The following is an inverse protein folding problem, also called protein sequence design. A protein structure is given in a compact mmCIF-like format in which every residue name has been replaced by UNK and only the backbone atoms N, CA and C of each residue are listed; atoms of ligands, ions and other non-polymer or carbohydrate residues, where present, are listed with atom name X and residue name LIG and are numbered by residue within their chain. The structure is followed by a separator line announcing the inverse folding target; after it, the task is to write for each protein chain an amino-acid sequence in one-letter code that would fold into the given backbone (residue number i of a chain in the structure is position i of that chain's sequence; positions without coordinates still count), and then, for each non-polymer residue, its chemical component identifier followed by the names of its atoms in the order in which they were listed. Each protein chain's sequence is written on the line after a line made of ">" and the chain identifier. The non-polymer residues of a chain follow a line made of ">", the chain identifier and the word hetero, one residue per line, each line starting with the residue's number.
data_IF_881251741691
#
_entry.id   IF_881251741691
#
_cell.length_a   1.000
_cell.length_b   1.000
_cell.length_c   1.000
_cell.angle_alpha   90.00
_cell.angle_beta   90.00
_cell.angle_gamma   90.00
#
_symmetry.space_group_name_H-M   'P 1'
#
loop_
_entity.id
_entity.type
_entity.pdbx_description
1 polymer ?
#
# COMPACT_ATOMS: atom_id res chain seq x y z
N UNK A 1 -10.15 26.61 19.73
CA UNK A 1 -9.45 25.36 19.15
C UNK A 1 -8.56 26.30 18.59
N UNK A 2 -7.25 25.80 19.24
CA UNK A 2 -5.90 27.32 19.18
C UNK A 2 -5.51 27.25 17.56
N UNK A 3 -6.21 28.27 17.29
CA UNK A 3 -5.65 29.07 16.06
C UNK A 3 -3.33 29.04 16.07
N UNK A 4 -3.27 28.13 15.50
CA UNK A 4 -1.63 27.73 15.31
C UNK A 4 -1.24 28.85 14.15
N UNK A 5 -1.12 29.68 14.25
CA UNK A 5 -0.70 30.62 13.15
C UNK A 5 0.95 30.30 12.47
N UNK A 6 1.75 29.63 12.87
CA UNK A 6 3.18 28.86 12.71
C UNK A 6 2.87 27.82 11.56
N UNK A 7 1.75 27.14 11.99
CA UNK A 7 1.15 26.50 11.05
C UNK A 7 0.22 26.64 9.66
N UNK A 8 -0.37 28.10 9.69
CA UNK A 8 -1.09 28.31 8.56
C UNK A 8 0.22 28.92 7.53
N UNK A 9 1.36 30.00 8.46
CA UNK A 9 2.56 30.46 7.48
C UNK A 9 3.70 28.87 6.78
N UNK A 10 3.31 27.74 7.90
CA UNK A 10 3.69 26.52 6.81
C UNK A 10 2.90 26.09 5.45
N UNK A 11 1.89 26.51 5.27
CA UNK A 11 0.90 25.81 3.87
C UNK A 11 1.07 27.10 2.93
N UNK A 12 1.62 28.18 3.31
CA UNK A 12 1.82 28.98 2.60
C UNK A 12 2.34 28.92 1.09
N UNK A 13 2.36 28.59 -0.16
CA UNK A 13 3.30 28.96 -1.22
C UNK A 13 3.42 29.94 -2.00
N UNK A 14 4.51 30.46 -1.97
CA UNK A 14 5.23 31.61 -2.32
C UNK A 14 5.11 31.85 -4.00
N UNK A 15 4.49 30.93 -4.48
CA UNK A 15 4.38 31.25 -5.72
C UNK A 15 2.97 31.32 -6.34
N UNK A 16 2.01 31.09 -5.41
CA UNK A 16 0.32 30.84 -5.72
C UNK A 16 0.11 32.29 -4.34
N UNK A 17 -0.63 33.14 -5.54
CA UNK A 17 -1.29 34.61 -4.32
C UNK A 17 -2.54 33.74 -3.64
N UNK A 18 -2.55 33.26 -2.99
CA UNK A 18 -3.94 32.56 -2.09
C UNK A 18 -3.71 32.93 -0.51
N UNK A 19 -4.87 33.11 -0.21
CA UNK A 19 -4.88 33.41 1.25
C UNK A 19 -5.08 32.06 1.89
N UNK A 20 -4.45 31.50 3.01
CA UNK A 20 -4.90 30.41 3.62
C UNK A 20 -5.74 30.63 4.79
N UNK A 21 -6.86 30.44 4.63
CA UNK A 21 -7.94 31.02 5.22
C UNK A 21 -8.35 29.49 7.12
N UNK A 22 -7.79 28.55 6.30
CA UNK A 22 -7.75 27.34 7.68
C UNK A 22 -6.78 26.07 7.39
N UNK A 23 -6.79 25.83 8.75
CA UNK A 23 -5.84 24.29 8.90
C UNK A 23 -6.41 23.82 9.13
N UNK A 24 -6.17 22.13 8.09
CA UNK A 24 -7.39 20.89 9.54
C UNK A 24 -5.74 19.94 9.51
N UNK A 25 -5.67 19.13 10.50
CA UNK A 25 -4.66 18.46 11.62
C UNK A 25 -5.71 17.03 11.20
N UNK A 26 -5.47 16.30 10.04
CA UNK A 26 -5.44 14.83 9.81
C UNK A 26 -4.85 13.66 10.23
N UNK A 27 -4.87 13.09 11.36
CA UNK A 27 -4.88 11.64 12.02
C UNK A 27 -4.72 10.77 10.96
N UNK A 28 -3.70 9.97 10.72
CA UNK A 28 -4.19 9.09 9.30
C UNK A 28 -3.76 7.54 10.44
N UNK A 29 -4.91 7.07 10.69
CA UNK A 29 -4.92 5.32 11.51
C UNK A 29 -4.57 4.53 10.68
N UNK A 30 -4.93 4.37 8.98
CA UNK A 30 -4.41 3.18 8.15
C UNK A 30 -4.21 4.04 6.78
N UNK A 31 -2.98 3.49 6.52
CA UNK A 31 -3.03 4.36 4.25
C UNK A 31 -2.90 2.56 3.64
N UNK A 32 -3.94 2.43 2.96
CA UNK A 32 -3.07 0.79 2.52
C UNK A 32 -2.96 1.20 0.81
N UNK A 33 -2.04 1.47 0.55
CA UNK A 33 -1.39 1.58 -1.33
C UNK A 33 -2.20 0.98 -2.07
N UNK A 34 -2.95 -0.48 -1.18
CA UNK A 34 -3.49 -1.61 -2.51
C UNK A 34 -4.99 -1.81 -2.08
N UNK A 35 -5.53 -0.39 -1.85
CA UNK A 35 -7.09 -0.39 -1.43
C UNK A 35 -8.16 -0.85 -2.63
N UNK A 36 -8.71 -2.11 -2.68
CA UNK A 36 -9.37 -2.64 -4.03
C UNK A 36 -10.38 -2.12 -4.66
N UNK A 37 -11.08 -1.05 -3.67
CA UNK A 37 -11.89 -0.29 -4.15
C UNK A 37 -11.42 0.51 -5.11
N UNK A 38 -10.42 1.05 -5.78
CA UNK A 38 -9.67 1.58 -6.80
C UNK A 38 -8.74 0.47 -7.80
N UNK A 39 -8.46 -0.28 -7.57
CA UNK A 39 -8.05 -1.60 -8.26
C UNK A 39 -8.92 -2.19 -9.15
N UNK A 40 -8.81 -1.86 -10.13
CA UNK A 40 -9.57 -2.26 -11.42
C UNK A 40 -9.01 -3.67 -12.08
N UNK A 41 -9.32 -4.70 -11.76
CA UNK A 41 -8.87 -6.19 -12.12
C UNK A 41 -8.37 -6.35 -13.66
N UNK A 42 -7.34 -6.48 -14.11
CA UNK A 42 -6.78 -6.91 -15.18
C UNK A 42 -7.07 -8.28 -15.81
N UNK A 43 -7.17 -8.77 -14.95
CA UNK A 43 -7.30 -10.26 -15.69
C UNK A 43 -8.50 -11.12 -14.80
N UNK A 44 -9.05 -11.84 -15.70
CA UNK A 44 -10.00 -12.99 -14.58
C UNK A 44 -9.49 -13.81 -13.62
N UNK A 45 -10.02 -14.37 -13.09
CA UNK A 45 -9.95 -15.22 -12.00
C UNK A 45 -8.95 -16.78 -12.63
N UNK A 46 -9.58 -16.88 -13.62
CA UNK A 46 -9.30 -18.00 -14.54
C UNK A 46 -7.87 -17.57 -14.78
N UNK A 47 -7.67 -16.67 -15.63
CA UNK A 47 -5.78 -16.25 -16.39
C UNK A 47 -5.32 -15.89 -15.65
N UNK A 48 -5.75 -15.43 -14.40
CA UNK A 48 -4.98 -15.16 -13.23
C UNK A 48 -4.12 -16.46 -12.50
N UNK A 49 -5.24 -17.47 -12.25
CA UNK A 49 -4.64 -18.48 -11.77
C UNK A 49 -4.07 -19.82 -12.82
N UNK A 50 -4.31 -19.43 -13.78
CA UNK A 50 -3.37 -19.94 -15.08
C UNK A 50 -1.83 -19.38 -14.95
N UNK A 51 -1.83 -18.09 -15.00
CA UNK A 51 -0.31 -17.27 -14.76
C UNK A 51 0.33 -17.73 -13.29
N UNK A 52 -0.52 -17.96 -12.43
CA UNK A 52 -0.02 -17.82 -11.12
C UNK A 52 0.33 -19.51 -10.83
N UNK A 53 0.20 -20.75 -11.66
CA UNK A 53 0.39 -21.34 -11.45
C UNK A 53 1.48 -22.31 -11.54
N UNK A 54 2.24 -21.83 -12.56
CA UNK A 54 4.03 -21.68 -12.48
C UNK A 54 4.53 -21.47 -11.23
N UNK A 55 4.26 -20.71 -10.65
CA UNK A 55 4.56 -20.06 -9.67
C UNK A 55 4.40 -20.71 -8.23
N UNK A 56 3.36 -20.57 -8.49
CA UNK A 56 2.68 -21.62 -7.13
C UNK A 56 2.82 -23.32 -7.08
N UNK A 57 3.66 -23.97 -8.37
CA UNK A 57 4.42 -25.19 -8.25
C UNK A 57 5.66 -25.21 -8.14
N UNK A 58 6.44 -24.52 -8.23
CA UNK A 58 8.34 -23.71 -8.05
C UNK A 58 8.23 -23.37 -6.31
N UNK A 59 7.07 -22.74 -6.07
CA UNK A 59 7.16 -22.70 -4.49
C UNK A 59 6.61 -24.02 -3.55
N UNK A 60 5.75 -24.20 -4.17
CA UNK A 60 5.59 -25.79 -3.74
C UNK A 60 6.96 -26.57 -3.76
N UNK A 61 7.22 -27.23 -4.60
CA UNK A 61 8.83 -27.66 -4.92
C UNK A 61 9.80 -27.21 -3.92
N UNK A 62 10.33 -25.54 -3.90
CA UNK A 62 11.33 -25.23 -3.20
C UNK A 62 10.68 -25.69 -1.66
N UNK A 63 9.33 -25.06 -0.76
CA UNK A 63 9.09 -25.73 0.10
C UNK A 63 9.62 -27.09 0.79
N UNK A 64 9.14 -27.96 -0.25
CA UNK A 64 9.30 -29.40 -0.20
C UNK A 64 11.11 -29.72 -0.11
N UNK A 65 12.00 -28.93 -0.48
CA UNK A 65 12.93 -29.11 -0.89
C UNK A 65 14.07 -28.36 0.79
N UNK A 66 12.74 -27.39 1.28
CA UNK A 66 13.09 -26.82 2.60
C UNK A 66 13.16 -27.82 3.51
N UNK A 67 11.97 -28.31 3.15
CA UNK A 67 11.63 -29.14 4.40
C UNK A 67 12.80 -30.38 4.67
N UNK A 68 12.90 -31.45 3.11
CA UNK A 68 13.87 -32.17 3.29
C UNK A 68 15.05 -31.58 3.51
N UNK A 69 15.34 -30.54 3.58
CA UNK A 69 17.12 -29.95 4.17
C UNK A 69 17.06 -29.87 5.61
N UNK A 70 15.71 -29.49 6.35
CA UNK A 70 15.84 -29.44 7.44
C UNK A 70 15.62 -28.16 7.74
N UNK A 71 15.31 -27.07 7.07
CA UNK A 71 15.70 -25.66 7.33
C UNK A 71 13.54 -25.55 7.40
N UNK A 72 13.05 -24.89 9.11
CA UNK A 72 11.90 -24.18 9.16
C UNK A 72 11.54 -23.43 8.10
N UNK A 73 10.81 -23.09 7.74
CA UNK A 73 9.85 -22.10 6.64
C UNK A 73 8.59 -22.32 7.41
N UNK A 74 8.42 -20.89 8.00
CA UNK A 74 7.25 -20.19 8.65
C UNK A 74 6.61 -19.88 7.86
N UNK A 75 4.89 -20.25 7.26
CA UNK A 75 4.81 -19.45 6.10
C UNK A 75 2.96 -18.54 6.64
#
# INVERSE_FOLDING_TARGET
>A
ADENPDLLRQLEDPNYQAQVERAVILTIEAFDWNCPQHITPRYTEVENEARMAPLNDRISELENLLEAAGVAYDK
#
